data_IF_884521303166
#
_entry.id   IF_884521303166
#
_cell.length_a   1.000
_cell.length_b   1.000
_cell.length_c   1.000
_cell.angle_alpha   90.00
_cell.angle_beta   90.00
_cell.angle_gamma   90.00
#
_symmetry.space_group_name_H-M   'P 1'
#
loop_
_entity.id
_entity.type
_entity.pdbx_description
1 polymer ?
#
# COMPACT_ATOMS: atom_id res chain seq x y z
N UNK A 1 24.36 5.02 35.99
CA UNK A 1 24.20 6.00 35.00
C UNK A 1 24.81 5.02 33.96
N UNK A 2 24.24 4.22 33.35
CA UNK A 2 24.73 3.10 31.91
C UNK A 2 23.77 3.89 30.99
N UNK A 3 24.43 4.29 29.96
CA UNK A 3 23.76 5.04 28.79
C UNK A 3 23.27 3.62 27.94
N UNK A 4 21.83 3.87 27.82
CA UNK A 4 21.25 3.17 26.85
C UNK A 4 20.78 3.78 25.25
N UNK A 5 21.69 4.01 25.21
CA UNK A 5 22.31 5.10 23.66
C UNK A 5 22.48 3.54 22.62
N UNK A 6 21.96 2.42 22.55
CA UNK A 6 22.03 1.82 21.58
C UNK A 6 20.88 2.15 20.45
N UNK A 7 21.78 3.53 19.60
CA UNK A 7 21.16 4.02 18.49
C UNK A 7 20.37 2.56 17.55
N UNK A 8 19.21 2.54 17.55
CA UNK A 8 18.78 1.91 16.33
C UNK A 8 19.31 2.26 15.19
N UNK A 9 20.03 1.63 14.72
CA UNK A 9 20.64 1.94 13.37
C UNK A 9 19.50 1.79 12.55
N UNK A 10 19.26 2.90 11.91
CA UNK A 10 18.06 2.94 11.05
C UNK A 10 18.91 2.92 9.69
N UNK A 11 18.22 1.91 8.83
CA UNK A 11 19.05 0.98 7.65
C UNK A 11 19.23 2.36 6.84
N UNK A 12 20.54 2.33 6.11
CA UNK A 12 20.46 3.57 5.20
C UNK A 12 19.73 3.16 3.89
N UNK A 13 19.18 4.81 3.25
CA UNK A 13 18.72 4.57 2.25
C UNK A 13 19.23 3.93 1.04
N UNK A 14 18.37 2.97 0.07
CA UNK A 14 18.99 2.03 -0.88
C UNK A 14 19.45 3.16 -2.21
N UNK A 15 18.83 4.11 -2.15
CA UNK A 15 19.64 5.31 -2.93
C UNK A 15 19.30 7.07 -2.97
N UNK A 16 20.26 7.97 -3.70
CA UNK A 16 20.17 9.19 -2.90
C UNK A 16 18.31 9.53 -3.19
N UNK A 17 17.61 8.65 -4.53
CA UNK A 17 16.27 9.38 -4.59
C UNK A 17 14.89 8.87 -3.31
N UNK A 18 15.21 8.06 -2.69
CA UNK A 18 14.53 7.26 -1.65
C UNK A 18 15.26 8.18 -0.08
N UNK A 19 16.23 8.99 -0.21
CA UNK A 19 16.28 9.71 1.19
C UNK A 19 15.46 10.56 1.45
N UNK A 20 15.26 10.41 2.52
CA UNK A 20 14.22 11.80 2.75
C UNK A 20 15.24 12.90 3.69
N UNK A 21 14.74 14.09 2.98
CA UNK A 21 15.97 14.93 3.45
C UNK A 21 15.28 16.03 4.75
N UNK A 22 14.12 16.12 4.70
CA UNK A 22 12.91 16.47 5.40
C UNK A 22 12.27 15.74 6.44
N UNK A 23 12.53 15.93 7.45
CA UNK A 23 11.72 14.96 8.53
C UNK A 23 12.65 13.93 8.79
N UNK A 24 13.91 13.60 8.07
CA UNK A 24 14.43 12.38 7.85
C UNK A 24 14.36 11.44 9.16
N UNK A 25 13.98 11.84 10.42
CA UNK A 25 13.60 10.86 11.72
C UNK A 25 12.03 9.98 11.75
N UNK A 26 11.31 10.54 10.68
CA UNK A 26 10.36 9.75 10.34
C UNK A 26 10.70 8.35 9.07
N UNK A 27 12.20 8.76 8.39
CA UNK A 27 12.00 7.62 7.46
C UNK A 27 12.24 5.97 8.26
N UNK A 28 12.23 5.24 7.25
CA UNK A 28 12.56 4.11 7.31
C UNK A 28 12.62 3.23 5.99
N UNK A 29 13.72 2.50 6.62
CA UNK A 29 14.36 1.97 5.43
C UNK A 29 14.22 0.05 4.94
N UNK A 30 14.10 0.01 6.71
CA UNK A 30 14.34 -1.51 6.94
C UNK A 30 12.80 -2.31 6.30
N UNK A 31 13.03 -3.87 5.87
CA UNK A 31 12.25 -4.34 5.12
C UNK A 31 10.75 -4.63 5.87
N UNK A 32 11.28 -5.19 6.92
CA UNK A 32 9.88 -5.83 7.84
C UNK A 32 9.05 -3.83 8.02
N UNK A 33 9.49 -3.15 7.93
CA UNK A 33 8.68 -2.06 7.73
C UNK A 33 7.70 -1.74 6.62
N UNK A 34 8.61 -1.97 5.63
CA UNK A 34 8.06 -1.77 4.54
C UNK A 34 7.15 -2.40 3.96
N UNK A 35 7.22 -4.00 4.21
CA UNK A 35 6.88 -5.24 3.73
C UNK A 35 5.59 -4.76 4.59
N UNK A 36 5.18 -4.67 5.64
CA UNK A 36 4.36 -4.37 6.71
C UNK A 36 3.92 -3.23 6.37
N UNK A 37 3.96 -1.98 5.38
CA UNK A 37 3.03 -1.32 5.07
C UNK A 37 2.16 -1.47 3.84
N UNK A 38 3.59 -2.15 2.97
CA UNK A 38 2.23 -2.62 1.46
C UNK A 38 1.39 -3.55 1.72
N UNK A 39 1.60 -4.88 2.39
CA UNK A 39 0.86 -5.76 2.96
C UNK A 39 -0.86 -5.12 3.74
N UNK A 40 -0.65 -4.67 4.34
CA UNK A 40 -1.80 -3.88 5.04
C UNK A 40 -2.80 -3.22 4.46
N UNK A 41 -2.56 -2.96 2.99
CA UNK A 41 -2.94 -2.59 2.11
C UNK A 41 -3.70 -3.28 0.57
N UNK A 42 -4.56 -2.91 0.03
CA UNK A 42 -5.21 -3.41 -1.10
C UNK A 42 -5.10 -2.47 -2.25
N UNK A 43 -4.78 -1.16 -2.42
CA UNK A 43 -4.94 -0.02 -3.06
C UNK A 43 -3.42 0.72 -3.18
N UNK A 44 -2.80 1.10 -4.17
CA UNK A 44 -1.48 1.56 -4.21
C UNK A 44 -2.01 2.32 -5.61
N UNK A 45 -1.29 3.73 -5.23
CA UNK A 45 -0.96 4.41 -6.72
C UNK A 45 -0.11 4.47 -7.29
N UNK A 46 0.13 4.01 -8.95
CA UNK A 46 0.87 3.91 -9.70
C UNK A 46 1.11 5.07 -10.89
N UNK A 47 2.10 6.10 -10.35
CA UNK A 47 2.52 7.10 -11.46
C UNK A 47 3.51 7.26 -12.22
N UNK A 48 3.21 6.99 -13.47
CA UNK A 48 3.58 6.91 -14.75
C UNK A 48 3.97 8.34 -15.54
N UNK A 49 4.92 8.06 -16.83
CA UNK A 49 4.67 9.25 -17.99
C UNK A 49 4.35 8.84 -18.74
N UNK A 50 3.36 9.04 -19.27
CA UNK A 50 3.02 8.51 -20.94
C UNK A 50 2.35 9.87 -21.72
N UNK A 51 3.00 10.08 -22.79
CA UNK A 51 2.93 11.26 -23.71
C UNK A 51 3.83 12.42 -23.53
N UNK A 52 4.47 12.51 -22.75
CA UNK A 52 5.53 13.45 -22.04
C UNK A 52 4.49 14.27 -20.68
N UNK A 53 3.08 13.32 -20.26
CA UNK A 53 2.62 13.71 -19.33
C UNK A 53 2.65 12.92 -18.56
N UNK A 54 2.35 13.40 -16.78
CA UNK A 54 2.53 12.41 -16.00
C UNK A 54 1.08 12.10 -15.56
N UNK A 55 0.93 11.10 -14.97
CA UNK A 55 -0.40 10.27 -14.42
C UNK A 55 -0.15 9.33 -13.41
N UNK A 56 -0.73 9.64 -12.56
CA UNK A 56 -1.16 8.54 -11.22
C UNK A 56 -2.68 7.76 -11.58
N UNK A 57 -2.30 6.32 -11.16
CA UNK A 57 -3.60 5.53 -11.62
C UNK A 57 -3.65 4.65 -10.11
N UNK A 58 -4.49 5.16 -9.44
CA UNK A 58 -4.99 3.88 -8.04
C UNK A 58 -5.22 2.76 -8.97
N UNK A 59 -4.89 1.26 -8.19
CA UNK A 59 -5.35 0.12 -8.32
C UNK A 59 -5.38 -0.46 -7.55
N UNK A 60 -5.47 -1.94 -7.16
CA UNK A 60 -5.34 -2.87 -6.81
C UNK A 60 -3.59 -3.34 -6.47
N UNK A 61 -3.33 -3.72 -5.75
CA UNK A 61 -2.19 -4.65 -5.17
C UNK A 61 -1.84 -5.87 -4.60
N UNK A 62 -0.70 -6.18 -5.27
CA UNK A 62 0.02 -7.26 -3.73
C UNK A 62 0.93 -7.63 -3.96
N UNK A 63 1.60 -8.26 -2.71
CA UNK A 63 3.32 -8.38 -2.62
C UNK A 63 3.33 -10.02 -2.72
N UNK A 64 4.21 -10.50 -3.30
CA UNK A 64 4.99 -11.50 -3.09
C UNK A 64 6.31 -11.57 -3.42
N UNK A 65 6.80 -11.95 -1.98
CA UNK A 65 8.55 -11.80 -2.13
C UNK A 65 8.80 -10.39 -2.12
N UNK A 66 9.90 -9.90 -2.88
CA UNK A 66 10.43 -9.23 -2.99
C UNK A 66 9.54 -8.07 -4.13
N UNK A 67 8.55 -8.21 -5.03
CA UNK A 67 8.01 -8.04 -5.66
C UNK A 67 6.64 -7.37 -5.24
N UNK A 68 6.28 -6.30 -5.83
CA UNK A 68 4.68 -6.08 -5.48
C UNK A 68 4.40 -5.95 -7.46
N UNK A 69 3.02 -6.23 -7.57
CA UNK A 69 2.41 -6.53 -8.65
C UNK A 69 0.48 -5.82 -8.67
N UNK A 70 0.44 -5.57 -9.50
CA UNK A 70 -0.87 -5.13 -9.68
C UNK A 70 -1.49 -5.78 -10.73
N UNK A 71 -2.81 -5.46 -11.55
CA UNK A 71 -3.34 -5.94 -12.93
C UNK A 71 -4.46 -5.14 -13.36
N UNK A 72 -4.67 -5.62 -14.67
CA UNK A 72 -5.80 -4.36 -15.14
C UNK A 72 -5.98 -5.35 -16.38
N UNK A 73 -7.17 -4.71 -17.38
CA UNK A 73 -7.17 -5.04 -18.45
C UNK A 73 -6.16 -4.81 -20.10
N UNK A 74 -6.32 -5.59 -20.62
CA UNK A 74 -5.53 -5.65 -22.11
C UNK A 74 -5.54 -4.60 -22.61
N UNK A 75 -6.72 -3.63 -22.75
CA UNK A 75 -6.61 -2.59 -23.08
C UNK A 75 -6.35 -0.84 -22.25
N UNK A 76 -6.67 -1.34 -20.92
CA UNK A 76 -6.18 0.04 -20.29
C UNK A 76 -4.47 0.55 -20.88
N UNK A 77 -4.94 1.94 -21.36
CA UNK A 77 -3.68 2.44 -21.31
C UNK A 77 -2.10 2.37 -20.11
N UNK A 78 -2.89 2.33 -19.24
CA UNK A 78 -1.60 1.75 -18.05
C UNK A 78 -1.09 0.87 -18.44
N UNK A 79 -1.76 -0.07 -18.29
CA UNK A 79 -0.93 -1.60 -19.08
C UNK A 79 -0.37 -1.57 -19.92
N UNK A 80 -1.08 -1.05 -20.92
CA UNK A 80 -0.32 -0.67 -22.48
C UNK A 80 1.18 0.18 -22.46
N UNK A 81 1.34 1.29 -21.55
CA UNK A 81 2.21 1.90 -21.14
C UNK A 81 3.38 1.23 -20.96
N UNK A 82 2.90 0.53 -19.24
CA UNK A 82 3.74 0.16 -18.46
C UNK A 82 4.62 -1.16 -19.00
N UNK A 83 3.83 -2.23 -19.77
CA UNK A 83 4.49 -3.32 -20.02
C UNK A 83 5.50 -3.18 -21.33
N UNK A 84 5.83 -1.99 -21.63
CA UNK A 84 7.12 -1.34 -21.87
C UNK A 84 8.97 -1.16 -21.47
N UNK A 85 8.35 -1.53 -19.61
CA UNK A 85 9.33 -1.36 -19.27
C UNK A 85 9.64 -0.26 -18.65
N UNK A 86 8.72 0.47 -18.71
CA UNK A 86 9.07 2.19 -18.54
C UNK A 86 9.38 2.34 -16.61
N UNK A 87 10.08 3.34 -16.61
CA UNK A 87 10.12 4.01 -15.08
C UNK A 87 8.96 3.93 -14.30
N UNK A 88 8.47 3.65 -13.22
CA UNK A 88 7.51 3.85 -12.39
C UNK A 88 7.82 4.24 -10.85
N UNK A 89 7.05 5.15 -10.49
CA UNK A 89 6.84 5.84 -9.13
C UNK A 89 5.32 4.59 -8.55
N UNK A 90 6.02 3.81 -7.08
CA UNK A 90 4.24 3.25 -6.61
C UNK A 90 4.55 3.66 -5.03
N UNK A 91 3.16 3.72 -5.12
CA UNK A 91 2.99 4.23 -3.70
C UNK A 91 1.81 3.51 -2.94
N UNK A 92 1.63 3.33 -1.24
CA UNK A 92 0.97 2.56 -0.69
C UNK A 92 0.73 4.03 0.65
N UNK A 93 -0.42 4.44 0.95
CA UNK A 93 -0.31 5.16 2.40
C UNK A 93 -2.09 4.86 2.93
N UNK A 94 -1.20 5.02 4.27
CA UNK A 94 -2.43 4.44 4.99
C UNK A 94 -2.63 6.11 6.43
N UNK A 95 -3.87 6.64 6.02
CA UNK A 95 -4.25 7.55 7.10
C UNK A 95 -4.44 6.84 8.43
N UNK A 96 -3.75 7.42 9.92
CA UNK A 96 -3.88 6.88 10.33
C UNK A 96 -4.52 7.72 11.85
N UNK A 97 -4.08 8.99 11.81
CA UNK A 97 -4.75 10.15 12.75
C UNK A 97 -4.72 11.42 12.27
N UNK A 98 -5.40 12.12 13.22
CA UNK A 98 -4.96 13.99 12.85
C UNK A 98 -4.39 14.19 14.64
N UNK A 99 -3.16 14.92 14.26
CA UNK A 99 -3.02 15.77 15.22
C UNK A 99 -3.02 17.19 15.46
N UNK A 100 -3.54 17.37 16.65
CA UNK A 100 -3.98 19.14 16.74
C UNK A 100 -3.21 19.26 17.89
N UNK A 101 -2.66 20.68 17.49
CA UNK A 101 -1.90 21.94 18.29
C UNK A 101 -2.52 22.32 18.65
N UNK A 102 -2.04 23.23 19.92
CA UNK A 102 -1.64 24.64 20.51
C UNK A 102 -1.89 26.03 19.54
N UNK A 103 -0.58 25.48 18.66
CA UNK A 103 -0.09 26.58 17.83
C UNK A 103 -0.88 26.10 16.21
N UNK A 104 -1.65 27.16 15.10
CA UNK A 104 -2.12 26.62 14.09
C UNK A 104 -1.52 26.01 13.13
N UNK A 105 0.28 26.01 13.32
CA UNK A 105 1.17 26.03 12.37
C UNK A 105 1.65 24.21 12.83
N UNK A 106 1.40 23.79 13.67
CA UNK A 106 1.88 22.60 14.17
C UNK A 106 1.06 21.26 13.66
N UNK A 107 -0.47 21.26 13.55
CA UNK A 107 -1.38 20.81 13.23
C UNK A 107 -0.68 19.24 12.56
N UNK A 108 -0.84 18.17 12.36
CA UNK A 108 -0.24 17.70 11.37
C UNK A 108 -1.36 16.38 11.30
N UNK A 109 -1.05 15.07 10.30
CA UNK A 109 -1.90 13.81 10.06
C UNK A 109 -0.36 12.82 10.78
N UNK A 110 -1.06 11.76 11.28
CA UNK A 110 -0.69 10.48 11.33
C UNK A 110 -0.53 9.47 9.98
N UNK A 111 0.48 8.98 9.92
CA UNK A 111 0.37 8.11 8.60
C UNK A 111 1.61 7.56 8.51
N UNK A 112 1.01 6.17 8.25
CA UNK A 112 2.28 5.45 7.37
C UNK A 112 2.31 5.70 5.84
N UNK A 113 3.49 5.45 5.09
CA UNK A 113 3.58 5.53 3.36
C UNK A 113 4.93 4.54 3.01
N UNK A 114 4.21 4.23 1.96
CA UNK A 114 5.68 4.05 1.17
C UNK A 114 5.89 4.49 -0.05
N UNK A 115 7.40 4.72 -0.35
CA UNK A 115 7.68 5.53 -1.95
C UNK A 115 8.43 4.67 -2.65
N UNK A 116 8.42 3.61 -3.79
CA UNK A 116 9.43 3.10 -4.73
C UNK A 116 9.26 3.36 -5.68
N UNK A 117 10.07 3.12 -6.20
CA UNK A 117 10.66 3.84 -7.56
C UNK A 117 11.79 2.10 -8.12
N UNK A 118 11.16 1.98 -9.68
CA UNK A 118 11.92 0.82 -10.24
C UNK A 118 10.98 1.02 -11.96
N UNK A 119 11.47 0.11 -12.46
CA UNK A 119 10.86 -0.30 -13.43
C UNK A 119 9.66 -1.15 -13.94
N UNK A 120 8.22 -1.22 -14.27
CA UNK A 120 7.51 -2.01 -14.59
C UNK A 120 7.96 -2.83 -15.48
N UNK A 121 7.31 -4.37 -15.14
CA UNK A 121 7.87 -5.53 -16.00
C UNK A 121 6.63 -6.28 -16.31
N UNK A 122 6.13 -6.66 -17.50
CA UNK A 122 5.06 -7.24 -17.67
C UNK A 122 5.54 -8.56 -17.34
N UNK A 123 4.58 -9.29 -16.55
CA UNK A 123 4.89 -10.75 -16.16
C UNK A 123 4.72 -11.80 -17.17
N UNK A 124 5.56 -12.76 -17.17
CA UNK A 124 4.97 -14.03 -18.05
C UNK A 124 4.13 -14.79 -18.00
N UNK A 125 3.45 -15.89 -18.49
CA UNK A 125 2.34 -15.96 -18.20
C UNK A 125 1.77 -16.90 -17.35
N UNK A 126 3.21 -17.96 -16.85
CA UNK A 126 3.11 -18.80 -15.70
C UNK A 126 3.59 -17.77 -14.25
N UNK A 127 4.02 -16.96 -14.43
CA UNK A 127 4.23 -15.51 -13.36
C UNK A 127 2.54 -15.44 -12.81
N UNK A 128 2.23 -14.71 -14.01
CA UNK A 128 1.21 -14.28 -13.76
C UNK A 128 0.02 -14.71 -13.69
N UNK A 129 -0.50 -16.29 -13.44
CA UNK A 129 -1.00 -17.28 -13.23
C UNK A 129 -1.14 -17.50 -11.78
N UNK A 130 0.21 -17.69 -11.32
CA UNK A 130 0.52 -17.69 -9.94
C UNK A 130 0.01 -16.53 -8.97
N UNK A 131 0.66 -15.36 -9.53
CA UNK A 131 0.29 -13.94 -9.20
C UNK A 131 -1.19 -13.82 -8.67
N UNK A 132 -1.83 -13.63 -9.69
CA UNK A 132 -3.47 -13.80 -9.85
C UNK A 132 -4.23 -15.01 -9.00
N UNK A 133 -3.61 -16.19 -8.79
CA UNK A 133 -4.31 -17.24 -7.77
C UNK A 133 -3.92 -16.60 -6.08
N UNK A 134 -2.76 -15.76 -6.05
CA UNK A 134 -1.98 -15.69 -4.97
C UNK A 134 -2.66 -14.46 -4.63
N UNK A 135 -3.37 -13.56 -5.54
CA UNK A 135 -4.15 -12.26 -5.35
C UNK A 135 -5.48 -12.21 -4.44
N UNK A 136 -5.87 -13.61 -5.39
CA UNK A 136 -7.80 -13.87 -5.08
C UNK A 136 -7.87 -14.10 -3.64
N UNK A 137 -6.51 -15.29 -3.38
CA UNK A 137 -6.36 -16.43 -2.12
C UNK A 137 -6.51 -14.86 -1.02
N UNK A 138 -5.46 -14.11 -1.36
CA UNK A 138 -5.23 -13.46 -0.23
C UNK A 138 -6.45 -12.31 0.21
N UNK A 139 -7.33 -12.21 -0.51
CA UNK A 139 -8.82 -11.28 -0.53
C UNK A 139 -9.59 -12.44 0.42
N UNK A 140 -9.42 -13.43 0.18
CA UNK A 140 -9.71 -14.63 1.00
C UNK A 140 -9.54 -15.85 1.00
N UNK A 141 -8.68 -16.38 1.94
CA UNK A 141 -8.26 -17.72 1.70
C UNK A 141 -9.12 -18.65 1.49
N UNK A 142 -9.44 -19.80 0.22
CA UNK A 142 -9.63 -20.66 -0.50
C UNK A 142 -10.68 -20.17 -1.21
N UNK A 143 -10.73 -18.80 -1.64
CA UNK A 143 -11.66 -18.09 -2.31
C UNK A 143 -10.83 -18.46 -3.89
N UNK A 144 -9.48 -18.70 -4.52
CA UNK A 144 -9.16 -19.34 -5.86
C UNK A 144 -10.40 -20.51 -5.99
N UNK A 145 -10.39 -21.43 -5.39
CA UNK A 145 -10.80 -23.18 -5.54
C UNK A 145 -12.44 -22.95 -5.24
N UNK A 146 -12.91 -21.65 -4.68
CA UNK A 146 -14.16 -22.02 -4.38
C UNK A 146 -15.11 -21.04 -5.65
N UNK A 147 -14.08 -20.14 -6.55
CA UNK A 147 -14.73 -19.17 -7.74
C UNK A 147 -14.57 -20.01 -8.86
N UNK A 148 -15.43 -19.90 -9.95
CA UNK A 148 -15.03 -20.23 -11.30
C UNK A 148 -14.10 -19.79 -11.73
N UNK A 149 -12.69 -20.78 -11.86
CA UNK A 149 -11.77 -20.16 -12.66
C UNK A 149 -11.93 -19.01 -14.14
N UNK A 150 -11.32 -18.38 -14.57
CA UNK A 150 -11.31 -18.16 -15.47
C UNK A 150 -11.11 -18.61 -16.31
N UNK A 151 -11.65 -17.90 -17.58
CA UNK A 151 -11.84 -18.40 -19.25
C UNK A 151 -10.18 -18.16 -19.69
N UNK A 152 -10.34 -18.94 -21.06
CA UNK A 152 -9.19 -18.67 -21.86
C UNK A 152 -9.23 -16.62 -22.63
N UNK A 153 -10.29 -16.78 -22.58
CA UNK A 153 -10.46 -15.09 -23.25
C UNK A 153 -10.05 -14.19 -21.86
N UNK A 154 -11.04 -14.12 -20.61
CA UNK A 154 -10.66 -13.23 -19.92
C UNK A 154 -9.17 -13.70 -19.11
N UNK A 155 -8.24 -14.65 -19.07
CA UNK A 155 -6.77 -14.53 -19.09
C UNK A 155 -6.29 -13.97 -20.07
N UNK A 156 -6.28 -14.15 -21.26
CA UNK A 156 -6.18 -12.94 -22.34
C UNK A 156 -6.50 -11.41 -22.26
N UNK A 157 -7.66 -11.40 -21.95
CA UNK A 157 -7.88 -9.72 -21.41
C UNK A 157 -7.20 -9.06 -20.36
N UNK A 158 -6.42 -10.23 -19.04
CA UNK A 158 -5.36 -9.61 -18.12
C UNK A 158 -4.19 -9.11 -18.06
N UNK A 159 -3.62 -8.64 -17.52
CA UNK A 159 -2.24 -8.36 -17.86
C UNK A 159 -2.01 -8.14 -16.53
N UNK A 160 -0.68 -8.72 -15.88
CA UNK A 160 -0.09 -8.59 -14.42
C UNK A 160 1.16 -7.60 -15.08
N UNK A 161 0.92 -6.77 -14.18
CA UNK A 161 2.76 -5.55 -14.07
C UNK A 161 3.47 -6.60 -12.87
N UNK A 162 4.61 -6.24 -12.72
CA UNK A 162 5.00 -6.10 -11.52
C UNK A 162 6.31 -5.21 -11.33
N UNK A 163 7.05 -4.71 -9.84
CA UNK A 163 8.05 -4.28 -10.16
C UNK A 163 8.66 -4.92 -8.64
N UNK A 164 9.65 -4.54 -8.75
CA UNK A 164 10.97 -4.88 -7.23
C UNK A 164 10.82 -4.02 -6.62
N UNK A 165 10.97 -4.19 -5.31
CA UNK A 165 11.13 -3.48 -4.16
C UNK A 165 12.82 -2.77 -3.79
N UNK A 166 13.36 -2.91 -4.81
CA UNK A 166 14.75 -2.32 -4.72
C UNK A 166 15.23 -0.80 -4.01
N UNK A 167 14.46 -0.21 -4.68
CA UNK A 167 14.45 1.42 -4.40
C UNK A 167 13.06 2.05 -3.72
N UNK A 168 13.08 1.90 -2.12
CA UNK A 168 11.87 2.12 -1.77
C UNK A 168 12.36 2.71 -0.55
N UNK A 169 11.77 3.81 -0.02
CA UNK A 169 11.83 4.12 1.48
C UNK A 169 10.49 4.11 2.09
N UNK A 170 9.90 4.22 3.34
CA UNK A 170 8.88 4.34 4.09
C UNK A 170 8.96 5.37 4.57
N UNK A 171 7.97 6.22 5.14
CA UNK A 171 7.29 7.39 6.45
C UNK A 171 6.49 7.19 6.99
N UNK A 172 6.85 7.03 8.79
CA UNK A 172 6.00 6.55 9.44
C UNK A 172 5.63 8.05 10.39
N UNK A 173 4.64 8.55 10.45
CA UNK A 173 4.46 9.72 11.40
C UNK A 173 3.01 8.64 12.13
N UNK A 174 3.38 8.78 13.71
CA UNK A 174 2.78 7.98 14.65
C UNK A 174 2.42 8.84 16.38
N UNK A 175 3.17 10.14 16.18
CA UNK A 175 3.56 10.60 17.29
C UNK A 175 2.00 11.90 17.92
N UNK A 176 2.37 12.18 18.97
CA UNK A 176 1.47 13.62 19.55
C UNK A 176 2.36 14.69 18.85
N UNK A 177 1.83 16.23 18.98
CA UNK A 177 2.30 17.23 19.02
C UNK A 177 3.31 17.59 19.00
N UNK A 178 4.12 18.43 18.04
CA UNK A 178 5.67 18.77 18.16
C UNK A 178 5.31 20.14 18.40
N UNK A 179 5.51 20.77 19.71
CA UNK A 179 5.28 21.83 20.09
C UNK A 179 6.48 23.11 20.70
N UNK A 180 6.58 23.80 20.28
CA UNK A 180 7.54 24.84 20.97
C UNK A 180 7.48 24.77 22.49
N UNK A 181 8.77 25.45 23.59
CA UNK A 181 7.86 25.90 25.28
C UNK A 181 7.04 26.46 24.61
N UNK A 182 6.84 27.79 24.25
CA UNK A 182 5.67 29.17 24.59
C UNK A 182 4.70 28.70 24.38
N UNK A 183 4.45 27.63 23.60
CA UNK A 183 2.99 27.06 23.39
C UNK A 183 2.59 26.45 24.02
N UNK A 184 3.28 25.68 25.03
CA UNK A 184 2.80 24.45 25.86
C UNK A 184 1.97 25.28 27.10
N UNK A 185 2.49 26.65 27.41
CA UNK A 185 1.70 27.55 28.09
C UNK A 185 0.40 27.76 27.80
N UNK A 186 0.00 27.81 26.61
CA UNK A 186 -1.67 28.11 25.75
C UNK A 186 -1.93 27.30 27.26
N UNK A 187 -4.06 27.77 27.08
CA UNK A 187 -5.00 26.96 27.61
C UNK A 187 -5.75 26.03 26.33
N UNK A 188 -4.64 25.98 25.57
CA UNK A 188 -5.41 24.92 24.28
C UNK A 188 -5.34 23.36 24.32
N UNK A 189 -6.38 22.84 23.81
CA UNK A 189 -6.17 21.71 23.97
C UNK A 189 -5.37 21.15 23.03
N UNK A 190 -4.40 20.07 22.84
CA UNK A 190 -3.36 19.78 21.85
C UNK A 190 -3.42 17.96 21.92
N UNK A 191 -3.29 17.39 21.10
CA UNK A 191 -3.14 15.49 21.53
C UNK A 191 -3.40 14.98 20.13
N UNK A 192 -3.88 14.29 19.60
CA UNK A 192 -4.00 13.33 18.33
C UNK A 192 -5.26 12.69 18.43
N UNK A 193 -6.17 12.20 17.48
CA UNK A 193 -7.39 11.49 17.26
C UNK A 193 -7.24 10.59 16.06
N UNK A 194 -6.71 9.31 16.84
CA UNK A 194 -6.67 8.08 15.48
C UNK A 194 -7.54 7.71 14.79
N UNK A 195 -7.66 7.33 13.55
CA UNK A 195 -8.40 7.01 12.56
C UNK A 195 -8.16 4.98 12.36
N UNK A 196 -9.01 4.92 11.94
CA UNK A 196 -9.44 3.02 11.48
C UNK A 196 -10.33 3.04 10.67
N UNK A 197 -9.87 2.06 9.63
CA UNK A 197 -10.77 1.62 8.52
C UNK A 197 -11.80 0.12 9.27
N UNK A 198 -13.37 0.80 9.01
CA UNK A 198 -13.43 -0.84 10.10
C UNK A 198 -14.78 -1.27 8.75
N UNK A 199 -14.16 -2.79 9.06
CA UNK A 199 -15.23 -3.86 8.48
C UNK A 199 -16.79 -4.00 8.45
N UNK A 200 -17.65 -3.66 7.85
CA UNK A 200 -18.93 -3.74 7.56
C UNK A 200 -19.54 -4.88 7.71
N UNK A 201 -20.78 -5.63 7.94
CA UNK A 201 -21.22 -6.58 8.30
C UNK A 201 -21.43 -6.68 6.45
N UNK A 202 -21.27 -8.19 6.13
CA UNK A 202 -21.48 -8.65 4.63
C UNK A 202 -22.73 -8.99 3.96
N UNK A 203 -23.11 -8.37 2.77
CA UNK A 203 -24.17 -7.68 2.32
C UNK A 203 -24.44 -8.76 0.93
N UNK A 204 -25.42 -9.84 1.47
CA UNK A 204 -25.56 -10.54 0.03
C UNK A 204 -26.33 -9.92 -1.23
N UNK A 205 -26.05 -10.48 -2.37
CA UNK A 205 -25.89 -9.59 -3.64
C UNK A 205 -27.41 -10.08 -3.49
N UNK A 206 -28.27 -9.16 -4.35
CA UNK A 206 -29.68 -9.18 -4.51
C UNK A 206 -30.23 -10.16 -5.58
N UNK A 207 -29.25 -10.77 -5.90
CA UNK A 207 -29.38 -11.77 -7.55
C UNK A 207 -29.00 -13.33 -7.16
N UNK A 208 -28.48 -13.54 -5.81
CA UNK A 208 -28.13 -14.63 -5.26
C UNK A 208 -29.82 -15.56 -4.93
N UNK A 209 -29.01 -16.67 -5.81
CA UNK A 209 -30.38 -17.74 -5.98
C UNK A 209 -30.79 -18.13 -4.14
N UNK A 210 -31.60 -18.51 -3.95
CA UNK A 210 -32.44 -18.80 -2.98
C UNK A 210 -31.95 -20.61 -2.51
N UNK A 211 -31.15 -20.56 -1.10
CA UNK A 211 -30.51 -21.69 -0.75
C UNK A 211 -28.90 -21.44 -0.88
N UNK A 212 -28.57 -20.54 -1.21
CA UNK A 212 -27.25 -20.46 -1.05
C UNK A 212 -26.44 -19.76 -0.03
N UNK A 213 -26.05 -20.21 1.05
CA UNK A 213 -25.53 -19.76 2.13
C UNK A 213 -23.88 -19.23 2.09
N UNK A 214 -23.88 -18.09 3.04
CA UNK A 214 -22.41 -17.39 3.04
C UNK A 214 -21.55 -18.47 3.39
N UNK A 215 -20.17 -18.66 2.67
CA UNK A 215 -19.70 -19.39 2.80
C UNK A 215 -18.66 -19.03 4.23
N UNK A 216 -17.86 -20.01 5.03
CA UNK A 216 -17.59 -19.44 6.46
C UNK A 216 -16.11 -18.73 5.82
N UNK A 217 -15.14 -18.73 4.97
CA UNK A 217 -14.26 -17.88 4.38
C UNK A 217 -14.58 -16.49 4.63
N UNK A 218 -15.79 -16.14 3.77
CA UNK A 218 -16.39 -14.82 3.91
C UNK A 218 -17.54 -14.34 5.04
N UNK A 219 -17.82 -15.20 6.10
CA UNK A 219 -18.57 -15.18 7.25
C UNK A 219 -17.07 -14.38 8.06
N UNK A 220 -15.94 -15.46 7.89
CA UNK A 220 -14.73 -14.96 9.06
C UNK A 220 -14.18 -14.12 8.20
N UNK A 221 -14.26 -13.61 7.15
CA UNK A 221 -13.54 -12.47 6.82
C UNK A 221 -12.83 -11.42 7.86
N UNK A 222 -11.46 -11.15 7.84
CA UNK A 222 -10.88 -10.07 8.35
C UNK A 222 -9.94 -9.25 7.40
N UNK A 223 -10.25 -7.83 7.44
CA UNK A 223 -9.41 -7.19 6.66
C UNK A 223 -7.69 -6.88 7.45
N UNK A 224 -6.79 -7.77 7.10
CA UNK A 224 -5.93 -7.51 7.66
C UNK A 224 -5.39 -6.07 8.00
N UNK A 225 -4.79 -5.45 8.78
CA UNK A 225 -4.25 -3.86 9.05
C UNK A 225 -2.96 -4.24 9.10
#
# INVERSE_FOLDING_TARGET
MTSTDEALKTAEPPSERTRLKRYHWLAKYDRDTINAIVDAGIVCQVGYVFDSMPYVTPTNHWRIDDYVYWHGSSASRMLKTQQEGIPVCFTVTHLEGVVFSRAAFNHNINFRSIMAFGNAELCAEEVKRHALEFFVDRLAPGLWDYARKPTEQEWKATKVIRMKLDEVSAKVSDGLPDEEPEDLASDHWAGSVGLRLVQLAPVPDPKLRAGIEMPDFIRNFRYHK
#
